data_IF_255444914031
#
_entry.id   IF_255444914031
#
_cell.length_a   1.000
_cell.length_b   1.000
_cell.length_c   1.000
_cell.angle_alpha   90.00
_cell.angle_beta   90.00
_cell.angle_gamma   90.00
#
_symmetry.space_group_name_H-M   'P 1'
#
loop_
_entity.id
_entity.type
_entity.pdbx_description
1 polymer ?
#
# COMPACT_ATOMS: atom_id res chain seq x y z
N UNK A 1 -33.35 -32.15 -38.39
CA UNK A 1 -32.35 -32.82 -36.76
C UNK A 1 -32.83 -32.25 -35.72
N UNK A 2 -32.98 -33.00 -34.86
CA UNK A 2 -33.34 -32.20 -33.36
C UNK A 2 -32.09 -31.51 -32.96
N UNK A 3 -31.89 -29.87 -33.04
CA UNK A 3 -30.97 -29.32 -31.78
C UNK A 3 -30.89 -29.78 -30.49
N UNK A 4 -29.25 -29.82 -30.29
CA UNK A 4 -29.02 -29.90 -28.63
C UNK A 4 -29.27 -28.85 -27.89
N UNK A 5 -30.03 -28.36 -27.12
CA UNK A 5 -30.11 -27.31 -26.62
C UNK A 5 -29.05 -27.60 -25.16
N UNK A 6 -27.97 -27.13 -24.79
CA UNK A 6 -27.54 -26.92 -23.46
C UNK A 6 -27.92 -25.95 -22.78
N UNK A 7 -28.14 -26.54 -21.59
CA UNK A 7 -28.92 -25.30 -20.56
C UNK A 7 -27.26 -25.59 -19.72
N UNK A 8 -27.16 -24.83 -19.29
CA UNK A 8 -26.09 -24.60 -18.12
C UNK A 8 -26.51 -24.00 -17.17
N UNK A 9 -27.13 -24.73 -16.32
CA UNK A 9 -27.85 -24.33 -14.70
C UNK A 9 -26.58 -24.12 -13.41
N UNK A 10 -26.67 -23.15 -12.78
CA UNK A 10 -25.84 -22.70 -12.31
C UNK A 10 -24.67 -21.29 -12.13
N UNK A 11 -24.89 -20.29 -13.62
CA UNK A 11 -24.12 -19.66 -13.88
C UNK A 11 -24.61 -18.60 -13.30
N UNK A 12 -25.61 -17.89 -12.79
CA UNK A 12 -26.04 -17.01 -12.76
C UNK A 12 -25.73 -17.03 -10.37
N UNK A 13 -25.99 -18.08 -10.35
CA UNK A 13 -25.21 -18.41 -9.16
C UNK A 13 -23.46 -18.01 -8.65
N UNK A 14 -22.88 -18.69 -9.81
CA UNK A 14 -21.32 -18.71 -10.15
C UNK A 14 -21.15 -17.09 -10.24
N UNK A 15 -21.84 -16.52 -10.89
CA UNK A 15 -21.29 -15.26 -11.45
C UNK A 15 -21.60 -14.15 -9.81
N UNK A 16 -23.14 -14.45 -9.63
CA UNK A 16 -23.09 -13.86 -8.18
C UNK A 16 -22.24 -14.02 -7.07
N UNK A 17 -21.71 -15.24 -7.21
CA UNK A 17 -20.17 -15.40 -5.96
C UNK A 17 -18.60 -14.72 -6.73
N UNK A 18 -18.87 -15.00 -7.70
CA UNK A 18 -17.40 -14.45 -8.56
C UNK A 18 -17.59 -12.78 -8.34
N UNK A 19 -18.39 -12.00 -8.31
CA UNK A 19 -19.07 -10.63 -8.19
C UNK A 19 -18.71 -10.31 -6.69
N UNK A 20 -19.40 -11.06 -5.51
CA UNK A 20 -19.27 -10.58 -4.41
C UNK A 20 -17.74 -11.07 -3.73
N UNK A 21 -16.67 -11.72 -4.45
CA UNK A 21 -15.63 -11.82 -4.38
C UNK A 21 -14.71 -10.99 -4.31
N UNK A 22 -15.27 -10.14 -6.20
CA UNK A 22 -14.58 -9.27 -6.79
C UNK A 22 -15.13 -8.23 -5.92
N UNK A 23 -15.91 -8.20 -5.11
CA UNK A 23 -16.67 -6.72 -4.23
C UNK A 23 -15.58 -6.59 -3.00
N UNK A 24 -15.38 -8.15 -2.25
CA UNK A 24 -14.81 -8.38 -1.19
C UNK A 24 -13.02 -8.08 -0.85
N UNK A 25 -12.65 -8.61 -2.39
CA UNK A 25 -11.40 -8.58 -2.80
C UNK A 25 -10.95 -7.07 -2.88
N UNK A 26 -12.15 -6.01 -3.45
CA UNK A 26 -11.79 -4.62 -4.03
C UNK A 26 -11.92 -4.08 -2.69
N UNK A 27 -11.41 -3.57 -1.60
CA UNK A 27 -11.41 -2.40 -0.87
C UNK A 27 -10.38 -2.78 0.21
N UNK A 28 -11.60 -2.73 1.37
CA UNK A 28 -9.87 -3.63 2.84
C UNK A 28 -9.40 -4.33 2.18
N UNK A 29 -9.59 -5.72 1.90
CA UNK A 29 -9.06 -6.37 1.82
C UNK A 29 -7.81 -6.34 0.72
N UNK A 30 -7.82 -5.76 -0.22
CA UNK A 30 -6.65 -4.97 -1.11
C UNK A 30 -6.14 -4.33 -0.15
N UNK A 31 -6.28 -3.24 0.47
CA UNK A 31 -5.63 -2.57 1.05
C UNK A 31 -4.74 -3.18 2.18
N UNK A 32 -5.24 -3.67 3.12
CA UNK A 32 -4.76 -4.82 4.22
C UNK A 32 -3.24 -6.01 3.26
N UNK A 33 -3.68 -6.02 2.31
CA UNK A 33 -2.47 -6.46 1.66
C UNK A 33 -1.26 -5.73 1.22
N UNK A 34 -1.72 -4.75 0.67
CA UNK A 34 -0.72 -3.51 0.05
C UNK A 34 -0.16 -2.84 1.71
N UNK A 35 -0.71 -2.63 2.83
CA UNK A 35 -0.52 -2.37 4.19
C UNK A 35 0.94 -3.16 4.72
N UNK A 36 0.42 -4.56 4.52
CA UNK A 36 1.93 -5.48 4.91
C UNK A 36 2.84 -5.38 3.94
N UNK A 37 2.88 -4.92 2.67
CA UNK A 37 3.81 -5.10 1.57
C UNK A 37 4.92 -3.48 2.23
N UNK A 38 3.89 -2.67 1.97
CA UNK A 38 4.41 -1.12 2.74
C UNK A 38 5.02 -0.82 4.31
N UNK A 39 4.73 -2.24 5.03
CA UNK A 39 5.07 -2.07 6.13
C UNK A 39 6.88 -2.73 6.20
N UNK A 40 7.27 -3.42 4.96
CA UNK A 40 8.32 -3.75 4.33
C UNK A 40 9.63 -2.28 4.10
N UNK A 41 8.56 -1.71 3.43
CA UNK A 41 9.21 -0.24 2.80
C UNK A 41 9.99 0.32 4.37
N UNK A 42 8.37 0.72 4.90
CA UNK A 42 8.79 1.19 6.41
C UNK A 42 9.86 0.53 7.13
N UNK A 43 9.83 -0.09 7.59
CA UNK A 43 10.64 -0.99 8.57
C UNK A 43 12.27 -0.37 7.92
N UNK A 44 12.39 -0.77 6.31
CA UNK A 44 13.62 -0.59 5.43
C UNK A 44 13.95 1.06 5.56
N UNK A 45 12.97 1.94 5.77
CA UNK A 45 13.35 3.00 5.89
C UNK A 45 14.11 3.78 7.18
N UNK A 46 12.87 3.34 8.01
CA UNK A 46 12.76 3.52 9.45
C UNK A 46 14.64 3.14 9.95
N UNK A 47 15.13 1.62 9.40
CA UNK A 47 16.38 1.28 9.30
C UNK A 47 17.69 2.16 8.80
N UNK A 48 17.22 2.31 7.62
CA UNK A 48 18.25 3.46 6.54
C UNK A 48 18.42 4.90 7.18
N UNK A 49 17.10 5.36 7.54
CA UNK A 49 17.11 6.99 8.23
C UNK A 49 17.83 7.67 8.96
N UNK A 50 18.53 8.51 8.65
CA UNK A 50 19.98 8.94 10.14
C UNK A 50 19.22 9.22 11.66
N UNK A 51 19.80 9.02 12.43
CA UNK A 51 19.41 9.05 13.69
C UNK A 51 20.52 10.35 14.44
N UNK A 52 19.50 11.46 14.32
CA UNK A 52 20.07 12.32 15.30
C UNK A 52 18.80 12.73 16.23
N UNK A 53 17.87 13.01 16.16
CA UNK A 53 16.66 12.50 17.25
C UNK A 53 15.63 11.96 17.52
N UNK A 54 16.26 10.91 16.30
CA UNK A 54 14.79 9.77 16.47
C UNK A 54 14.13 10.14 15.73
N UNK A 55 13.28 11.66 15.42
CA UNK A 55 12.29 12.36 15.08
C UNK A 55 11.81 11.79 13.70
N UNK A 56 12.75 11.90 12.87
CA UNK A 56 12.55 11.20 11.39
C UNK A 56 12.46 9.83 11.43
N UNK A 57 12.97 8.92 12.49
CA UNK A 57 12.12 7.67 11.49
C UNK A 57 10.98 7.06 12.69
N UNK A 58 10.66 7.94 14.02
CA UNK A 58 8.82 7.85 14.16
C UNK A 58 7.93 8.37 13.15
N UNK A 59 8.34 9.66 12.39
CA UNK A 59 7.48 10.28 11.51
C UNK A 59 7.35 9.16 9.87
N UNK A 60 8.10 8.35 9.93
CA UNK A 60 8.12 7.31 8.80
C UNK A 60 6.69 6.89 8.89
N UNK A 61 5.68 7.00 8.34
CA UNK A 61 4.28 5.99 8.56
C UNK A 61 3.79 5.50 7.11
N UNK A 62 2.93 4.50 7.31
CA UNK A 62 1.82 4.44 6.36
C UNK A 62 0.83 5.15 6.16
N UNK A 63 0.55 5.71 5.04
CA UNK A 63 -0.59 6.25 4.66
C UNK A 63 -1.54 5.38 4.34
N UNK A 64 -2.55 5.40 4.64
CA UNK A 64 -4.17 4.14 4.49
C UNK A 64 -5.26 5.25 4.50
N UNK A 65 -5.96 4.33 4.24
CA UNK A 65 -7.68 4.65 4.74
C UNK A 65 -7.66 5.20 6.36
N UNK A 66 -8.66 6.07 6.21
CA UNK A 66 -9.00 6.76 7.87
C UNK A 66 -8.50 6.16 9.37
N UNK A 67 -8.77 4.31 8.94
CA UNK A 67 -8.78 3.80 10.24
C UNK A 67 -7.05 3.36 10.09
N UNK A 68 -6.29 3.70 9.58
CA UNK A 68 -5.14 3.66 9.56
C UNK A 68 -3.81 4.41 9.94
N UNK A 69 -4.67 5.68 9.76
CA UNK A 69 -3.53 6.85 10.15
C UNK A 69 -4.65 7.44 11.13
N UNK A 70 -4.42 6.99 12.33
CA UNK A 70 -5.52 7.62 13.44
C UNK A 70 -4.95 9.52 13.85
N UNK A 71 -4.07 9.58 13.31
CA UNK A 71 -2.98 10.77 13.92
C UNK A 71 -3.43 12.09 12.74
N UNK A 72 -3.91 11.46 11.64
CA UNK A 72 -4.58 12.27 10.36
C UNK A 72 -3.21 13.25 9.65
N UNK A 73 -2.31 12.88 9.92
CA UNK A 73 -0.99 13.57 9.12
C UNK A 73 -1.16 13.49 7.81
N UNK A 74 -1.05 14.81 7.24
CA UNK A 74 -1.15 15.30 5.52
C UNK A 74 0.52 14.98 5.07
N UNK A 75 0.63 13.60 4.70
CA UNK A 75 1.33 13.52 3.83
C UNK A 75 1.36 14.10 2.30
N UNK A 76 2.63 15.04 2.81
CA UNK A 76 2.93 16.00 1.55
C UNK A 76 4.01 15.22 0.64
N UNK A 77 3.92 15.74 -0.84
CA UNK A 77 4.36 15.87 -1.94
C UNK A 77 5.65 16.54 -1.73
N UNK A 78 6.46 15.93 -2.72
CA UNK A 78 7.45 16.85 -3.15
C UNK A 78 7.62 18.75 -3.29
N UNK A 79 6.14 19.02 -3.28
CA UNK A 79 5.73 20.31 -3.46
C UNK A 79 5.09 20.62 -2.65
N UNK A 80 5.22 19.83 -1.11
CA UNK A 80 4.43 20.66 -0.26
C UNK A 80 2.55 20.67 -0.44
N UNK A 81 2.68 19.51 -1.62
CA UNK A 81 1.20 19.89 -1.42
C UNK A 81 0.44 18.21 -0.78
N UNK A 82 -0.71 18.32 0.54
CA UNK A 82 -0.85 17.31 0.61
C UNK A 82 -0.96 15.81 -0.39
N UNK A 83 -0.44 15.09 -0.30
CA UNK A 83 -0.89 13.40 -0.99
C UNK A 83 -2.65 12.95 -0.40
N UNK A 84 -3.48 12.93 -1.24
CA UNK A 84 -4.16 12.79 -1.27
C UNK A 84 -4.60 11.02 -0.20
N UNK A 85 -5.14 11.33 0.64
CA UNK A 85 -5.31 9.46 1.15
C UNK A 85 -5.66 8.61 0.17
N UNK A 86 -5.12 7.41 0.31
CA UNK A 86 -4.99 6.62 -0.70
C UNK A 86 -6.20 6.74 -1.74
N UNK A 87 -6.35 7.11 -2.85
CA UNK A 87 -7.51 7.38 -4.05
C UNK A 87 -7.68 5.69 -4.23
N UNK A 88 -8.76 5.64 -3.06
CA UNK A 88 -9.55 4.03 -3.69
C UNK A 88 -10.55 4.85 -4.83
N UNK A 89 -9.94 4.65 -5.78
CA UNK A 89 -10.84 4.52 -7.05
C UNK A 89 -11.51 3.37 -6.67
N UNK A 90 -12.72 3.58 -8.29
CA UNK A 90 -13.42 2.33 -8.15
C UNK A 90 -12.82 0.92 -8.81
N UNK A 91 -11.51 1.49 -9.31
CA UNK A 91 -10.36 -0.10 -9.51
C UNK A 91 -8.96 0.37 -9.48
N UNK A 92 -8.43 0.75 -8.41
CA UNK A 92 -7.29 0.80 -7.79
C UNK A 92 -7.47 1.43 -6.71
N UNK A 93 -6.23 0.76 -5.91
CA UNK A 93 -6.18 1.07 -4.45
C UNK A 93 -5.21 1.19 -3.94
N UNK A 94 -4.19 2.34 -3.61
CA UNK A 94 -2.95 2.79 -3.39
C UNK A 94 -2.91 2.95 -1.82
N UNK A 95 -1.24 2.78 -1.45
CA UNK A 95 -1.06 3.34 0.19
C UNK A 95 0.57 3.75 -0.40
N UNK A 96 0.14 4.44 0.17
CA UNK A 96 1.85 5.47 0.36
C UNK A 96 2.83 5.32 2.21
N UNK A 97 3.78 5.29 2.05
CA UNK A 97 5.11 5.27 2.81
C UNK A 97 5.61 6.67 2.59
N UNK A 98 5.65 7.56 4.11
CA UNK A 98 6.04 8.91 3.94
C UNK A 98 6.31 9.38 5.55
N UNK A 99 6.61 10.36 5.50
CA UNK A 99 6.97 11.54 6.41
C UNK A 99 6.76 12.59 6.40
N UNK A 100 5.97 13.04 7.00
CA UNK A 100 5.53 14.45 7.40
C UNK A 100 6.55 15.96 7.76
N UNK A 101 7.54 15.65 8.35
CA UNK A 101 8.30 15.90 8.66
C UNK A 101 8.87 16.99 7.72
N UNK A 102 9.18 18.34 7.80
CA UNK A 102 9.51 19.35 6.37
C UNK A 102 10.92 18.99 6.36
N UNK A 103 11.82 18.91 7.00
CA UNK A 103 13.35 18.20 6.47
C UNK A 103 13.29 17.22 6.17
N UNK A 104 12.35 16.34 5.43
CA UNK A 104 12.74 14.94 5.44
C UNK A 104 13.25 15.05 3.54
N UNK A 105 12.88 15.86 3.10
CA UNK A 105 13.42 16.06 1.49
C UNK A 105 14.80 16.72 1.64
N UNK A 106 15.29 17.13 2.28
CA UNK A 106 16.54 17.53 2.42
C UNK A 106 17.39 16.67 2.51
N UNK A 107 17.27 15.77 3.68
CA UNK A 107 17.91 14.45 4.00
C UNK A 107 17.89 13.76 3.12
N UNK A 108 16.82 13.50 2.35
CA UNK A 108 16.87 12.21 0.65
C UNK A 108 17.51 12.81 -0.02
N UNK A 109 17.33 14.29 -0.57
CA UNK A 109 18.02 14.60 -1.94
C UNK A 109 19.49 15.73 -1.65
N UNK A 110 19.35 15.77 0.03
CA UNK A 110 20.06 16.99 0.10
C UNK A 110 19.78 18.22 0.01
N UNK A 111 20.70 19.46 0.48
CA UNK A 111 20.51 20.86 0.73
C UNK A 111 21.34 21.35 0.05
N UNK A 112 21.91 22.75 -0.33
CA UNK A 112 23.07 23.77 -0.17
C UNK A 112 23.82 23.56 0.83
N UNK A 113 23.54 22.78 1.98
CA UNK A 113 24.45 22.75 3.13
C UNK A 113 24.27 21.23 3.69
N UNK A 114 24.09 20.48 3.25
CA UNK A 114 23.70 19.15 3.74
C UNK A 114 23.95 18.42 2.80
N UNK A 115 24.69 17.22 2.53
CA UNK A 115 24.77 15.70 1.71
C UNK A 115 23.65 15.08 1.84
N UNK A 116 23.24 14.87 0.74
CA UNK A 116 22.26 13.92 1.04
C UNK A 116 22.56 12.87 1.28
N UNK A 117 21.40 11.88 2.07
CA UNK A 117 21.32 10.51 2.51
C UNK A 117 20.26 10.06 2.52
N UNK A 118 19.95 9.53 1.40
CA UNK A 118 18.93 8.90 1.05
C UNK A 118 18.06 7.53 1.78
N UNK A 119 16.99 7.48 2.50
CA UNK A 119 16.82 6.23 2.94
C UNK A 119 15.82 5.85 2.58
N UNK A 120 14.78 6.56 1.72
CA UNK A 120 13.25 6.12 1.39
C UNK A 120 13.62 5.24 -0.23
N UNK A 121 14.10 5.87 -0.95
CA UNK A 121 14.85 5.43 -1.92
C UNK A 121 15.28 3.98 -2.00
N UNK A 122 16.47 4.20 -1.45
CA UNK A 122 17.02 2.95 -1.19
C UNK A 122 16.34 1.33 -0.52
N UNK A 123 14.95 1.89 0.16
CA UNK A 123 14.39 1.10 1.12
C UNK A 123 13.21 0.70 0.11
N UNK A 124 12.68 1.01 -1.07
CA UNK A 124 11.94 0.76 -2.08
C UNK A 124 12.57 0.01 -2.89
N UNK A 125 13.92 0.47 -3.62
CA UNK A 125 14.42 -0.51 -4.34
C UNK A 125 14.96 -1.54 -4.39
N UNK A 126 15.58 -1.89 -3.02
CA UNK A 126 15.70 -2.74 -2.22
C UNK A 126 15.06 -3.89 -1.94
N UNK A 127 13.57 -3.35 -1.63
CA UNK A 127 12.58 -4.26 -0.84
C UNK A 127 11.58 -5.01 -2.20
N UNK A 128 11.93 -3.85 -3.48
CA UNK A 128 10.73 -4.58 -4.48
C UNK A 128 10.47 -6.18 -4.42
N UNK A 129 11.21 -6.82 -4.67
CA UNK A 129 10.68 -8.60 -4.91
C UNK A 129 9.99 -8.89 -3.23
N UNK A 130 10.67 -8.66 -2.38
CA UNK A 130 10.30 -8.48 -0.96
C UNK A 130 8.77 -7.97 -0.76
N UNK A 131 8.66 -6.74 -1.10
CA UNK A 131 7.15 -6.61 -0.93
C UNK A 131 6.25 -7.28 -1.54
N UNK A 132 6.16 -7.24 -3.18
CA UNK A 132 5.74 -8.65 -4.08
C UNK A 132 4.94 -9.91 -3.34
N UNK A 133 6.36 -10.21 -2.75
CA UNK A 133 5.44 -11.47 -2.13
C UNK A 133 5.16 -11.52 -1.04
N UNK A 134 4.92 -10.56 -0.11
CA UNK A 134 4.46 -10.31 0.86
C UNK A 134 3.01 -9.75 0.49
N UNK A 135 2.63 -8.89 -0.42
CA UNK A 135 1.32 -8.41 -1.06
C UNK A 135 0.99 -9.81 -1.63
N UNK A 136 1.44 -10.67 -2.40
CA UNK A 136 0.73 -12.03 -2.79
C UNK A 136 0.62 -12.66 -1.99
N UNK A 137 1.39 -13.32 -1.21
CA UNK A 137 0.89 -14.29 0.20
C UNK A 137 -0.17 -13.70 1.13
N UNK A 138 -0.58 -12.18 1.18
CA UNK A 138 -1.14 -11.72 2.14
C UNK A 138 -3.38 -11.70 1.39
N UNK A 139 -2.74 -11.26 0.18
CA UNK A 139 -3.71 -11.63 -0.75
C UNK A 139 -4.11 -13.48 -1.21
N UNK A 140 -3.13 -14.11 -1.00
CA UNK A 140 -3.67 -15.66 -1.56
C UNK A 140 -4.32 -15.81 0.06
N UNK A 141 -3.81 -15.66 1.28
CA UNK A 141 -4.62 -15.92 2.28
C UNK A 141 -6.22 -15.31 2.53
N UNK A 142 -6.28 -14.13 2.39
CA UNK A 142 -7.42 -13.21 2.33
C UNK A 142 -8.53 -13.73 1.22
N UNK A 143 -8.23 -14.45 0.11
CA UNK A 143 -8.93 -15.27 -0.37
C UNK A 143 -9.51 -16.50 -0.28
N UNK A 144 -8.32 -16.99 0.09
CA UNK A 144 -8.86 -18.70 0.62
C UNK A 144 -9.70 -17.82 1.69
N UNK A 145 -9.62 -17.28 2.57
CA UNK A 145 -10.43 -16.92 3.67
C UNK A 145 -11.97 -16.73 3.18
N UNK A 146 -12.18 -16.12 2.20
CA UNK A 146 -13.21 -15.93 1.57
C UNK A 146 -13.57 -16.95 1.00
N UNK A 147 -13.43 -17.88 0.73
CA UNK A 147 -14.11 -18.83 -0.37
C UNK A 147 -14.50 -19.91 0.57
N UNK A 148 -13.80 -19.96 1.78
CA UNK A 148 -14.37 -20.47 3.10
C UNK A 148 -15.94 -20.12 3.60
#
# INVERSE_FOLDING_TARGET
MPGVTFQITGDKQLIAKLNRLASEVRGKTLERALVSGALVIQNSAKAKAPYLTGNLRRSIHIGGHDDLNPDGGNIVDRSGMPVPNPIVSANSVSVFVGTDVNYAAAVEFGSKTQRAQPYLRPAVDENQAAVGKEIGGALKDLIEAAVR
#
